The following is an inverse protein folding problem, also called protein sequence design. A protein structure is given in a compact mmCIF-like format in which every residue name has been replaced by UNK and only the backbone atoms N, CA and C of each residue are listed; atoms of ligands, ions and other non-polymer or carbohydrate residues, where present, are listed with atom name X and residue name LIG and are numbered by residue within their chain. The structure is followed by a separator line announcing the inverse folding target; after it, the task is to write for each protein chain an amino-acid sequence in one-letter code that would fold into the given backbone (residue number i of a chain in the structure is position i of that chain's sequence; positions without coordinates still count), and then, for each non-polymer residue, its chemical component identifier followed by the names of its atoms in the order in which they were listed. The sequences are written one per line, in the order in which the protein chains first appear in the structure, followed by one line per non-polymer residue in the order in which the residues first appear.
data_IF_526479976830
#
_entry.id   IF_526479976830
#
_cell.length_a   1.000
_cell.length_b   1.000
_cell.length_c   1.000
_cell.angle_alpha   90.00
_cell.angle_beta   90.00
_cell.angle_gamma   90.00
#
_symmetry.space_group_name_H-M   'P 1'
#
loop_
_entity.id
_entity.type
_entity.pdbx_description
1 polymer ?
#
# COMPACT_ATOMS: atom_id res chain seq x y z
N UNK A 1 17.72 28.47 2.65
CA UNK A 1 17.98 28.17 4.49
C UNK A 1 16.37 27.39 4.81
N UNK A 2 16.73 25.76 5.14
CA UNK A 2 15.16 24.69 5.57
C UNK A 2 14.83 25.53 6.08
N UNK A 3 13.36 25.30 5.99
CA UNK A 3 12.51 26.01 6.74
C UNK A 3 11.75 24.74 7.41
N UNK A 4 11.70 25.29 8.57
CA UNK A 4 10.92 24.07 9.80
C UNK A 4 9.65 24.34 10.76
N UNK A 5 9.26 23.27 10.80
CA UNK A 5 7.61 23.17 11.43
C UNK A 5 8.46 23.81 12.79
N UNK A 6 7.52 24.74 12.84
CA UNK A 6 7.27 25.77 14.75
C UNK A 6 7.73 24.59 16.09
N UNK A 7 7.62 23.19 15.62
CA UNK A 7 8.76 22.26 16.65
C UNK A 7 9.78 21.85 16.20
N UNK A 8 10.58 22.43 15.30
CA UNK A 8 11.77 22.19 15.34
C UNK A 8 11.86 21.29 14.09
N UNK A 9 11.35 20.43 13.44
CA UNK A 9 11.39 19.64 12.53
C UNK A 9 11.83 20.26 11.15
N UNK A 10 12.62 19.62 10.59
CA UNK A 10 12.80 20.17 9.06
C UNK A 10 11.89 19.81 8.33
N UNK A 11 11.17 21.00 7.55
CA UNK A 11 10.67 20.17 6.44
C UNK A 11 11.20 19.57 5.39
N UNK A 12 11.33 18.37 5.14
CA UNK A 12 11.68 17.54 4.02
C UNK A 12 10.88 17.24 3.59
N UNK A 13 11.52 17.46 2.00
CA UNK A 13 10.42 17.81 0.91
C UNK A 13 10.28 16.08 0.79
N UNK A 14 9.22 16.02 -0.02
CA UNK A 14 8.41 14.49 -0.12
C UNK A 14 9.31 13.82 -1.34
N UNK A 15 9.65 13.11 -1.76
CA UNK A 15 10.43 12.62 -2.83
C UNK A 15 9.61 11.01 -3.27
N UNK A 16 10.09 10.79 -3.96
CA UNK A 16 9.48 9.79 -4.84
C UNK A 16 9.21 8.66 -3.96
N UNK A 17 8.57 7.81 -3.98
CA UNK A 17 8.60 6.60 -2.76
C UNK A 17 7.28 6.87 -1.41
N UNK A 18 7.30 8.02 -1.36
CA UNK A 18 6.89 8.77 0.15
C UNK A 18 5.52 8.59 -0.39
N UNK A 19 4.66 8.80 1.07
CA UNK A 19 3.55 8.52 1.01
C UNK A 19 3.00 9.98 2.02
N UNK A 20 1.61 10.18 1.43
CA UNK A 20 1.08 11.07 2.54
C UNK A 20 -0.53 11.07 2.72
N UNK A 21 -1.22 10.36 4.07
CA UNK A 21 -2.59 10.88 4.48
C UNK A 21 -2.58 12.60 4.08
N UNK A 22 -4.01 12.65 3.53
CA UNK A 22 -4.80 14.25 3.38
C UNK A 22 -6.30 14.43 3.78
N UNK A 23 -6.62 15.23 4.05
CA UNK A 23 -8.27 15.33 4.57
C UNK A 23 -8.64 17.00 4.05
N UNK A 24 -9.18 16.76 3.03
CA UNK A 24 -9.85 17.72 2.74
C UNK A 24 -10.39 19.27 2.82
N UNK A 25 -10.99 19.11 4.09
CA UNK A 25 -11.29 19.99 5.32
C UNK A 25 -13.05 20.31 5.17
N UNK A 26 -13.73 19.02 4.15
CA UNK A 26 -14.92 19.36 3.87
C UNK A 26 -15.86 18.36 5.05
N UNK A 27 -14.93 18.19 6.11
CA UNK A 27 -15.79 16.77 6.56
C UNK A 27 -16.84 17.60 7.45
N UNK A 28 -17.65 16.92 8.79
CA UNK A 28 -18.44 16.90 9.07
C UNK A 28 -18.02 17.67 10.91
N UNK A 29 -18.87 17.82 11.23
CA UNK A 29 -18.77 18.51 12.91
C UNK A 29 -18.06 17.70 13.81
N UNK A 30 -17.63 17.26 13.32
CA UNK A 30 -16.76 15.92 14.30
C UNK A 30 -15.29 16.34 13.84
N UNK A 31 -14.88 17.17 12.21
CA UNK A 31 -13.58 17.17 11.68
C UNK A 31 -12.75 18.44 12.18
N UNK A 32 -11.56 18.11 12.35
CA UNK A 32 -10.76 19.85 12.38
C UNK A 32 -10.78 20.71 11.27
N UNK A 33 -10.95 21.50 11.48
CA UNK A 33 -11.25 23.09 10.15
C UNK A 33 -9.64 23.27 9.42
N UNK A 34 -10.26 22.93 8.18
CA UNK A 34 -9.52 23.22 7.09
C UNK A 34 -8.68 21.65 6.78
N UNK A 35 -7.56 22.12 5.38
CA UNK A 35 -6.54 20.48 4.93
C UNK A 35 -5.81 20.14 6.15
N UNK A 36 -5.63 18.67 6.40
CA UNK A 36 -4.64 18.42 7.14
C UNK A 36 -3.33 17.25 6.09
N UNK A 37 -2.95 17.40 6.09
CA UNK A 37 -1.80 16.12 6.09
C UNK A 37 -0.96 15.09 7.04
N UNK A 38 -0.56 14.01 7.06
CA UNK A 38 0.21 13.34 7.66
C UNK A 38 1.25 12.44 6.81
N UNK A 39 2.51 12.27 6.99
CA UNK A 39 3.39 11.48 6.75
C UNK A 39 3.78 9.86 7.57
N UNK A 40 2.46 10.49 8.59
CA UNK A 40 2.26 8.87 9.29
C UNK A 40 1.86 7.80 8.73
N UNK A 41 2.04 6.71 9.04
CA UNK A 41 1.48 5.00 8.56
C UNK A 41 0.03 5.22 8.50
N UNK A 42 -0.50 5.58 9.51
CA UNK A 42 -1.75 5.48 9.99
C UNK A 42 -2.74 7.02 9.58
N UNK A 43 -3.68 6.76 9.57
CA UNK A 43 -4.53 8.22 9.33
C UNK A 43 -4.43 8.51 10.62
N UNK A 44 -4.02 9.72 11.09
CA UNK A 44 -3.86 10.18 12.30
C UNK A 44 -5.73 10.89 13.21
N UNK A 45 -6.66 9.74 12.72
CA UNK A 45 -8.06 9.73 13.06
C UNK A 45 -8.30 10.73 14.43
N UNK A 46 -7.51 10.44 15.17
CA UNK A 46 -7.46 10.61 16.58
C UNK A 46 -7.46 12.87 17.01
N UNK A 47 -6.78 12.32 15.90
CA UNK A 47 -5.92 14.44 15.73
C UNK A 47 -7.17 14.88 14.87
N UNK A 48 -7.61 14.49 14.03
CA UNK A 48 -8.54 15.03 12.86
C UNK A 48 -10.07 14.52 13.28
N UNK A 49 -10.12 13.88 13.77
CA UNK A 49 -12.07 13.71 13.94
C UNK A 49 -11.72 13.43 15.67
N UNK A 50 -12.72 14.71 15.96
CA UNK A 50 -13.09 15.09 17.57
C UNK A 50 -14.14 13.87 17.59
N UNK A 51 -13.71 12.72 19.21
CA UNK A 51 -14.61 11.83 19.27
C UNK A 51 -14.47 10.28 18.37
N UNK A 52 -13.25 10.51 17.93
CA UNK A 52 -13.36 9.43 17.32
C UNK A 52 -12.87 7.99 18.49
N UNK A 53 -13.37 6.46 18.37
CA UNK A 53 -13.17 5.68 19.42
C UNK A 53 -11.79 5.35 19.39
N UNK A 54 -11.24 5.42 20.43
CA UNK A 54 -9.63 5.05 20.43
C UNK A 54 -9.33 3.27 20.27
N UNK A 55 -10.76 2.53 20.16
CA UNK A 55 -10.50 1.12 20.04
C UNK A 55 -11.16 0.56 18.47
N UNK A 56 -11.75 1.64 17.61
CA UNK A 56 -11.86 1.47 16.47
C UNK A 56 -10.97 1.95 15.82
N UNK A 57 -10.18 1.43 14.77
CA UNK A 57 -9.45 2.31 13.85
C UNK A 57 -10.05 2.47 12.58
N UNK A 58 -11.31 2.16 12.60
CA UNK A 58 -12.24 2.78 11.22
C UNK A 58 -12.92 3.57 11.63
N UNK A 59 -13.32 4.24 12.92
CA UNK A 59 -13.74 5.39 13.17
C UNK A 59 -13.82 6.92 12.96
N UNK A 60 -13.88 7.08 11.82
CA UNK A 60 -13.50 8.27 10.82
C UNK A 60 -14.73 9.30 11.22
N UNK A 61 -15.45 8.84 12.05
CA UNK A 61 -16.89 9.98 12.40
C UNK A 61 -17.78 10.12 11.40
N UNK A 62 -17.57 8.77 10.08
CA UNK A 62 -18.23 9.05 9.24
C UNK A 62 -17.63 10.66 8.28
N UNK A 63 -16.22 10.37 8.40
CA UNK A 63 -15.57 11.62 7.17
C UNK A 63 -14.02 10.48 6.90
N UNK A 64 -14.91 9.44 6.37
CA UNK A 64 -14.05 8.30 5.70
C UNK A 64 -13.68 9.24 4.34
N UNK A 65 -14.93 9.80 3.81
CA UNK A 65 -15.17 10.03 2.00
C UNK A 65 -13.87 11.34 1.91
N UNK A 66 -13.52 11.98 2.75
CA UNK A 66 -13.11 13.29 2.90
C UNK A 66 -11.51 13.27 3.36
N UNK A 67 -10.69 11.48 3.23
CA UNK A 67 -9.41 10.90 3.43
C UNK A 67 -9.15 10.75 2.13
N UNK A 68 -7.74 11.10 1.67
CA UNK A 68 -6.66 10.75 0.45
C UNK A 68 -5.76 10.26 0.57
N UNK A 69 -5.53 8.82 0.49
CA UNK A 69 -3.74 8.60 0.25
C UNK A 69 -3.40 9.16 -0.62
N UNK A 70 -1.97 10.10 -0.70
CA UNK A 70 -1.08 10.02 -1.86
C UNK A 70 0.57 9.10 -1.66
N UNK A 71 0.41 8.92 -3.29
CA UNK A 71 1.63 8.63 -3.26
C UNK A 71 2.84 8.87 -4.42
N UNK A 72 4.15 9.56 -3.89
CA UNK A 72 5.07 10.00 -5.02
C UNK A 72 5.78 9.60 -5.55
N UNK A 73 5.57 9.78 -7.01
CA UNK A 73 6.88 9.62 -7.83
C UNK A 73 7.23 10.42 -8.68
N UNK A 74 8.39 10.23 -9.64
CA UNK A 74 9.29 11.41 -9.68
C UNK A 74 8.41 11.98 -11.00
N UNK A 75 7.40 11.10 -12.10
CA UNK A 75 6.71 12.01 -12.76
C UNK A 75 5.52 11.99 -12.95
N UNK A 76 4.85 11.98 -11.56
CA UNK A 76 3.24 11.85 -11.37
C UNK A 76 3.16 11.65 -9.74
N UNK A 77 1.82 12.06 -9.13
CA UNK A 77 1.19 11.36 -8.15
C UNK A 77 0.17 11.08 -8.44
N UNK A 78 -0.42 9.58 -7.44
CA UNK A 78 -1.21 8.70 -7.27
C UNK A 78 -2.16 9.32 -6.34
N UNK A 79 -3.12 9.68 -6.28
CA UNK A 79 -4.39 9.84 -5.53
C UNK A 79 -5.21 8.67 -5.13
N UNK A 80 -5.23 7.84 -4.10
CA UNK A 80 -6.74 6.93 -3.93
C UNK A 80 -6.86 7.45 -2.36
N UNK A 81 -8.34 6.47 -1.84
CA UNK A 81 -9.31 6.17 -0.84
C UNK A 81 -9.22 4.86 -0.48
N UNK A 82 -7.93 3.76 -0.11
CA UNK A 82 -7.67 2.91 0.19
C UNK A 82 -8.03 2.22 1.53
N UNK A 83 -8.70 3.46 2.56
CA UNK A 83 -9.01 2.48 3.61
C UNK A 83 -10.92 2.62 3.61
N UNK A 84 -11.09 2.72 2.47
CA UNK A 84 -12.81 2.65 2.16
C UNK A 84 -13.09 1.63 1.31
N UNK A 85 -13.84 0.49 1.68
CA UNK A 85 -14.03 -0.62 1.08
C UNK A 85 -14.57 -0.60 -0.36
N UNK A 86 -15.08 0.57 -0.86
CA UNK A 86 -15.23 1.20 -2.03
C UNK A 86 -14.60 2.12 -2.61
N UNK A 87 -13.82 3.08 -2.35
CA UNK A 87 -12.44 3.79 -2.73
C UNK A 87 -11.59 3.52 -4.01
N UNK A 88 -12.05 4.13 -4.90
CA UNK A 88 -10.67 3.98 -5.66
C UNK A 88 -9.18 4.53 -5.50
N UNK A 89 -8.49 3.74 -6.45
CA UNK A 89 -6.85 3.60 -5.91
C UNK A 89 -6.81 2.79 -4.88
N UNK A 90 -6.49 1.28 -4.90
CA UNK A 90 -6.32 0.33 -4.10
C UNK A 90 -4.75 0.34 -3.85
N UNK A 91 -4.44 -0.13 -2.87
CA UNK A 91 -2.88 -0.15 -2.24
C UNK A 91 -2.13 -0.78 -3.33
N UNK A 92 -2.48 -1.70 -3.77
CA UNK A 92 -1.61 -2.36 -5.07
C UNK A 92 -1.73 -1.02 -6.34
N UNK A 93 -2.68 -0.34 -6.58
CA UNK A 93 -2.23 0.39 -7.47
C UNK A 93 -1.66 1.85 -6.85
N UNK A 94 -1.67 2.15 -5.83
CA UNK A 94 -1.29 3.49 -5.25
C UNK A 94 0.38 3.12 -5.03
N UNK A 95 1.03 1.59 -4.74
CA UNK A 95 2.30 1.54 -4.63
C UNK A 95 2.81 0.77 -5.89
N UNK A 96 1.90 0.21 -6.77
CA UNK A 96 2.87 -0.23 -7.76
C UNK A 96 3.11 -1.82 -7.17
N UNK A 97 2.03 -1.90 -6.44
CA UNK A 97 2.68 -3.46 -5.68
C UNK A 97 1.31 -4.47 -5.93
N UNK A 98 1.02 -5.20 -6.88
CA UNK A 98 0.01 -5.70 -7.46
C UNK A 98 0.22 -7.05 -6.38
N UNK A 99 1.18 -7.87 -5.82
CA UNK A 99 0.87 -8.16 -4.49
C UNK A 99 0.83 -8.06 -3.41
N UNK A 100 0.30 -6.59 -3.05
CA UNK A 100 0.10 -6.38 -2.09
C UNK A 100 1.09 -6.52 -0.92
N UNK A 101 2.29 -6.90 -1.15
CA UNK A 101 3.25 -7.26 -0.38
C UNK A 101 3.57 -6.21 0.61
N UNK A 102 4.09 -6.95 2.15
CA UNK A 102 4.46 -5.83 3.58
C UNK A 102 5.85 -6.10 3.44
N UNK A 103 7.05 -5.40 4.43
CA UNK A 103 8.04 -5.34 4.74
C UNK A 103 8.21 -4.81 6.06
N UNK A 104 10.01 -4.36 6.08
CA UNK A 104 10.10 -3.93 7.67
C UNK A 104 11.57 -3.04 7.38
N UNK A 105 11.85 -1.94 8.35
CA UNK A 105 12.95 -1.14 8.08
C UNK A 105 13.90 -2.40 7.94
N UNK A 106 14.48 -1.89 7.09
CA UNK A 106 16.28 -3.17 6.66
C UNK A 106 15.80 -4.65 6.19
N UNK A 107 14.40 -4.80 6.00
CA UNK A 107 14.45 -5.95 5.48
C UNK A 107 14.75 -6.17 4.03
N UNK A 108 14.90 -7.43 2.92
CA UNK A 108 15.02 -7.43 2.30
C UNK A 108 14.83 -6.80 0.80
N UNK A 109 15.66 -6.89 -0.13
CA UNK A 109 15.28 -5.71 -1.30
C UNK A 109 14.51 -6.37 -2.12
N UNK A 110 13.72 -6.30 -2.47
CA UNK A 110 12.93 -6.39 -3.97
C UNK A 110 12.45 -5.52 -5.37
N UNK A 111 13.62 -4.29 -4.88
CA UNK A 111 13.29 -3.43 -6.09
C UNK A 111 12.30 -2.56 -5.63
N UNK A 112 12.19 -2.36 -4.45
CA UNK A 112 11.33 -1.06 -3.42
C UNK A 112 12.14 -0.17 -3.63
N UNK A 113 11.04 1.27 -3.28
CA UNK A 113 12.01 2.25 -2.70
C UNK A 113 12.56 1.90 -1.21
N UNK A 114 14.19 2.50 -1.22
CA UNK A 114 14.33 1.63 0.11
C UNK A 114 13.68 2.73 1.47
N UNK A 115 13.76 1.84 2.22
CA UNK A 115 12.70 2.34 3.61
C UNK A 115 11.27 3.24 3.41
N UNK A 116 10.48 2.84 2.34
CA UNK A 116 9.08 3.43 2.42
C UNK A 116 8.09 2.91 2.18
N UNK A 117 7.41 2.96 3.19
CA UNK A 117 5.97 1.91 3.20
C UNK A 117 4.85 3.28 3.56
N UNK A 118 3.97 2.26 2.71
CA UNK A 118 2.32 3.22 3.07
C UNK A 118 1.87 2.22 4.49
N UNK A 119 0.51 2.22 4.36
CA UNK A 119 -0.31 2.01 5.49
C UNK A 119 -0.35 0.40 5.39
N UNK A 120 -0.01 -0.52 6.60
CA UNK A 120 -0.18 -1.83 6.96
C UNK A 120 1.41 -2.56 6.32
N UNK A 121 2.80 -1.43 6.21
CA UNK A 121 3.65 -1.36 5.91
C UNK A 121 4.33 -1.62 4.59
N UNK A 122 2.62 -1.78 3.50
CA UNK A 122 2.74 -2.27 2.05
C UNK A 122 4.13 -1.32 1.57
N UNK A 123 4.97 -2.22 0.72
CA UNK A 123 6.01 -2.09 -0.21
C UNK A 123 5.54 -0.87 -1.13
N UNK A 124 6.02 0.28 -1.61
CA UNK A 124 6.02 0.88 -2.59
C UNK A 124 7.12 0.82 -3.56
N UNK A 125 6.85 0.55 -5.03
CA UNK A 125 7.68 0.48 -5.98
C UNK A 125 7.67 1.11 -7.39
N UNK A 126 8.96 1.64 -7.49
CA UNK A 126 9.23 2.83 -8.89
C UNK A 126 7.98 2.25 -9.91
N UNK A 127 7.48 1.28 -9.91
CA UNK A 127 6.52 0.64 -11.37
C UNK A 127 6.28 -0.57 -11.06
N UNK A 128 5.54 -0.89 -11.92
CA UNK A 128 4.44 -2.12 -11.42
C UNK A 128 5.12 -3.57 -11.76
N UNK A 129 5.78 -3.43 -12.97
CA UNK A 129 6.86 -4.29 -13.61
C UNK A 129 7.48 -4.99 -12.00
N UNK A 130 8.21 -4.09 -11.70
CA UNK A 130 9.07 -4.04 -10.41
C UNK A 130 8.48 -4.99 -9.55
N UNK A 131 7.55 -4.24 -9.13
CA UNK A 131 6.06 -4.67 -7.82
C UNK A 131 5.83 -6.34 -8.71
N UNK A 132 5.51 -6.11 -9.53
CA UNK A 132 5.36 -7.78 -10.04
C UNK A 132 6.00 -8.71 -9.85
N UNK A 133 7.42 -8.02 -10.47
CA UNK A 133 8.62 -8.99 -10.26
C UNK A 133 9.22 -9.56 -8.56
N UNK A 134 8.48 -8.72 -7.76
CA UNK A 134 9.00 -8.70 -6.36
C UNK A 134 8.42 -9.91 -5.91
N UNK A 135 7.08 -10.14 -6.59
CA UNK A 135 5.96 -11.29 -6.08
C UNK A 135 7.05 -12.66 -6.09
N UNK A 136 8.14 -12.77 -6.97
CA UNK A 136 8.20 -14.38 -7.38
C UNK A 136 9.80 -13.90 -6.39
N UNK A 137 10.50 -13.00 -6.29
CA UNK A 137 11.49 -12.74 -5.47
C UNK A 137 11.25 -12.76 -3.73
N UNK A 138 10.13 -12.36 -3.56
CA UNK A 138 9.54 -12.92 -2.15
C UNK A 138 9.25 -14.17 -2.11
N UNK A 139 8.09 -15.04 -2.42
CA UNK A 139 8.02 -16.13 -2.94
C UNK A 139 9.49 -17.17 -2.79
N UNK A 140 10.96 -16.99 -3.57
CA UNK A 140 11.60 -17.65 -3.27
C UNK A 140 12.46 -17.16 -2.86
N UNK A 141 12.15 -16.79 -1.32
CA UNK A 141 13.19 -16.51 -0.65
C UNK A 141 12.61 -16.99 1.10
N UNK A 142 12.99 -16.66 2.47
CA UNK A 142 12.24 -17.14 3.73
C UNK A 142 12.03 -18.69 3.45
N UNK A 143 10.64 -18.79 4.47
CA UNK A 143 10.85 -20.12 4.54
C UNK A 143 9.65 -20.75 3.14
N UNK A 144 9.50 -19.45 2.47
CA UNK A 144 8.63 -20.22 1.05
C UNK A 144 8.75 -21.17 -0.03
N UNK A 145 10.31 -21.00 -0.46
CA UNK A 145 10.64 -22.22 -1.02
C UNK A 145 10.46 -23.74 -0.14
N UNK A 146 10.91 -23.89 1.13
CA UNK A 146 10.05 -25.04 1.37
C UNK A 146 8.57 -25.80 1.71
N UNK A 147 7.81 -24.88 1.67
CA UNK A 147 6.10 -24.80 1.81
C UNK A 147 5.73 -25.09 0.60
N UNK A 148 4.28 -25.80 0.72
CA UNK A 148 3.94 -26.55 -0.28
C UNK A 148 2.81 -25.17 -0.70
N UNK A 149 2.15 -25.29 -1.99
CA UNK A 149 1.56 -23.55 -2.33
C UNK A 149 0.32 -23.69 -1.48
N UNK A 150 -0.25 -24.44 -0.51
CA UNK A 150 -1.43 -24.26 0.30
C UNK A 150 -0.61 -23.63 1.55
N UNK A 151 0.35 -24.10 2.14
CA UNK A 151 0.82 -23.56 3.42
C UNK A 151 1.20 -22.57 3.24
N UNK A 152 1.75 -21.99 1.95
CA UNK A 152 2.67 -20.89 1.73
C UNK A 152 1.87 -19.65 1.50
N UNK A 153 0.57 -20.20 0.95
CA UNK A 153 -0.92 -19.34 0.84
C UNK A 153 -1.24 -19.07 2.42
N UNK A 154 -1.69 -19.83 3.50
CA UNK A 154 -1.94 -19.68 4.58
C UNK A 154 -1.11 -18.50 5.00
N UNK A 155 0.10 -18.83 5.32
CA UNK A 155 0.69 -17.89 5.26
C UNK A 155 1.16 -16.55 4.72
N UNK A 156 1.03 -16.37 2.98
CA UNK A 156 1.29 -15.53 2.84
C UNK A 156 -0.41 -14.33 3.36
N UNK A 157 -1.56 -14.96 3.15
CA UNK A 157 -3.03 -14.58 3.14
C UNK A 157 -3.70 -15.07 4.61
N UNK A 158 -3.66 -15.19 5.40
CA UNK A 158 -4.40 -16.09 6.58
C UNK A 158 -5.62 -15.63 6.57
N UNK A 159 -6.06 -16.60 6.94
CA UNK A 159 -7.70 -17.00 7.34
C UNK A 159 -8.34 -15.74 8.54
N UNK A 160 -6.91 -15.32 9.64
CA UNK A 160 -7.13 -14.81 10.61
C UNK A 160 -7.57 -13.61 10.09
N UNK A 161 -7.38 -12.77 9.27
CA UNK A 161 -7.22 -11.45 8.42
C UNK A 161 -8.35 -11.35 7.81
N UNK A 162 -9.59 -12.63 7.78
CA UNK A 162 -10.62 -12.41 7.03
C UNK A 162 -10.84 -12.98 5.66
N UNK A 163 -9.07 -13.50 5.40
CA UNK A 163 -9.24 -14.46 3.96
C UNK A 163 -9.37 -15.58 3.54
N UNK A 164 -9.60 -16.41 2.27
CA UNK A 164 -9.74 -17.72 2.15
C UNK A 164 -8.53 -18.42 1.89
N UNK A 165 -7.49 -18.65 2.53
CA UNK A 165 -6.11 -19.20 1.73
C UNK A 165 -6.42 -20.22 0.77
N UNK A 166 -7.15 -21.23 1.68
CA UNK A 166 -7.59 -22.69 0.82
C UNK A 166 -8.00 -22.11 -0.71
N UNK A 167 -8.83 -21.47 -0.88
CA UNK A 167 -9.45 -20.95 -1.74
C UNK A 167 -8.19 -20.40 -2.66
N UNK A 168 -7.56 -19.56 -2.50
CA UNK A 168 -6.16 -18.35 -2.88
C UNK A 168 -5.52 -19.73 -3.43
N UNK A 169 -4.93 -20.89 -2.50
CA UNK A 169 -3.99 -21.88 -2.72
C UNK A 169 -4.47 -22.75 -4.37
N UNK A 170 -5.56 -22.99 -4.06
CA UNK A 170 -6.15 -23.79 -4.98
C UNK A 170 -6.69 -23.04 -6.33
N UNK A 171 -6.69 -21.49 -6.58
CA UNK A 171 -6.66 -20.68 -7.54
C UNK A 171 -5.36 -20.71 -7.97
N UNK A 172 -4.04 -20.46 -7.25
CA UNK A 172 -2.94 -20.31 -7.75
C UNK A 172 -2.61 -21.62 -8.31
N UNK A 173 -2.71 -22.80 -7.82
CA UNK A 173 -2.19 -23.86 -7.66
C UNK A 173 -3.03 -24.30 -9.22
N UNK A 174 -3.81 -24.11 -9.95
CA UNK A 174 -4.62 -24.31 -10.76
C UNK A 174 -3.94 -23.36 -11.82
N UNK A 175 -4.08 -22.13 -11.79
CA UNK A 175 -3.25 -21.47 -12.86
C UNK A 175 -1.60 -21.89 -13.14
N UNK A 176 -1.26 -22.50 -12.20
CA UNK A 176 0.45 -22.95 -12.66
C UNK A 176 0.13 -24.31 -12.94
N UNK A 177 -0.91 -24.92 -13.21
CA UNK A 177 -1.05 -26.33 -13.75
C UNK A 177 -0.44 -27.38 -12.84
N UNK A 178 -0.41 -26.80 -11.64
CA UNK A 178 0.03 -27.84 -10.52
C UNK A 178 -0.64 -27.99 -9.59
N UNK A 179 -0.22 -29.14 -8.68
CA UNK A 179 -1.24 -29.87 -7.44
C UNK A 179 -0.56 -28.43 -6.41
N UNK A 180 -1.94 -28.33 -5.33
CA UNK A 180 -1.67 -27.29 -4.08
C UNK A 180 -0.64 -27.54 -3.01
N UNK A 181 -0.56 -29.41 -3.16
CA UNK A 181 1.25 -29.75 -2.69
C UNK A 181 2.34 -30.07 -3.04
N UNK A 182 2.29 -28.99 -4.27
CA UNK A 182 3.41 -28.54 -5.00
C UNK A 182 4.95 -27.63 -3.82
N UNK A 183 5.74 -28.31 -3.78
CA UNK A 183 6.46 -27.23 -3.36
C UNK A 183 6.91 -25.64 -3.78
N UNK A 184 6.69 -24.55 -3.39
CA UNK A 184 7.03 -23.38 -4.20
C UNK A 184 8.36 -23.10 -4.64
N UNK A 185 9.28 -24.04 -4.17
CA UNK A 185 10.44 -23.97 -4.74
C UNK A 185 11.01 -24.78 -5.82
N UNK A 186 10.17 -25.92 -5.98
CA UNK A 186 10.00 -26.51 -7.09
C UNK A 186 9.25 -26.19 -8.67
N UNK A 187 8.54 -25.02 -8.33
CA UNK A 187 8.00 -24.11 -9.72
C UNK A 187 8.86 -23.69 -10.79
N UNK A 188 8.73 -23.96 -11.57
CA UNK A 188 9.42 -23.28 -12.95
C UNK A 188 9.44 -21.89 -13.07
N UNK A 189 9.81 -21.90 -13.73
CA UNK A 189 9.97 -20.12 -14.16
C UNK A 189 8.45 -19.40 -15.04
N UNK A 190 7.99 -20.78 -15.59
CA UNK A 190 6.56 -20.00 -16.13
C UNK A 190 5.33 -20.57 -15.29
N UNK A 191 5.64 -21.79 -14.18
CA UNK A 191 4.78 -22.05 -13.46
C UNK A 191 4.66 -20.76 -12.07
N UNK A 192 6.05 -20.00 -11.68
CA UNK A 192 5.98 -19.21 -10.86
C UNK A 192 5.45 -17.96 -11.39
N UNK A 193 5.33 -17.38 -12.72
CA UNK A 193 4.71 -16.47 -13.38
C UNK A 193 3.26 -16.64 -13.31
N UNK A 194 3.08 -18.06 -13.87
CA UNK A 194 1.51 -17.76 -13.46
C UNK A 194 1.01 -17.60 -12.41
N UNK A 195 1.24 -18.47 -11.37
CA UNK A 195 1.14 -17.73 -9.67
C UNK A 195 1.40 -16.49 -9.47
N UNK A 196 2.55 -15.70 -9.94
CA UNK A 196 2.44 -14.21 -9.97
C UNK A 196 1.05 -13.49 -10.80
N UNK A 197 0.53 -13.80 -11.78
CA UNK A 197 -0.79 -13.04 -12.72
C UNK A 197 -1.71 -13.57 -11.75
N UNK A 198 -1.95 -15.11 -11.24
CA UNK A 198 -3.00 -14.85 -10.26
C UNK A 198 -2.99 -14.48 -9.14
N UNK A 199 -1.98 -13.93 -8.45
CA UNK A 199 -1.82 -13.15 -6.86
C UNK A 199 -2.91 -11.86 -7.31
N UNK A 200 -1.58 -11.10 -8.28
CA UNK A 200 -2.26 -10.02 -8.65
C UNK A 200 -3.44 -9.83 -9.26
N UNK A 201 -4.28 -11.02 -9.87
CA UNK A 201 -5.80 -11.29 -10.27
C UNK A 201 -6.76 -10.95 -9.09
N UNK A 202 -6.24 -11.65 -8.58
CA UNK A 202 -6.72 -12.28 -6.96
C UNK A 202 -6.62 -10.75 -5.82
N UNK A 203 -5.54 -9.87 -5.89
CA UNK A 203 -5.49 -8.74 -5.25
C UNK A 203 -6.53 -8.28 -5.29
N UNK A 204 -6.29 -7.71 -6.26
CA UNK A 204 -7.05 -6.89 -7.22
C UNK A 204 -6.39 -5.41 -7.08
N UNK A 205 -6.48 -4.59 -8.79
CA UNK A 205 -5.95 -3.40 -9.11
C UNK A 205 -7.32 -2.58 -9.21
N UNK A 206 -7.34 -1.75 -7.97
CA UNK A 206 -8.52 -0.18 -8.15
C UNK A 206 -7.83 0.91 -8.65
N UNK A 207 -7.96 1.43 -9.91
CA UNK A 207 -7.14 2.57 -10.40
C UNK A 207 -7.88 4.02 -9.43
N UNK A 208 -7.07 4.76 -8.91
CA UNK A 208 -7.52 6.19 -8.19
C UNK A 208 -7.10 6.80 -9.60
N UNK A 209 -6.85 8.41 -9.03
CA UNK A 209 -6.26 9.27 -9.67
C UNK A 209 -5.52 9.95 -9.85
N UNK A 210 -4.52 9.96 -11.14
CA UNK A 210 -3.00 10.35 -11.37
C UNK A 210 -3.40 11.78 -11.69
N UNK A 211 -2.39 12.19 -11.08
CA UNK A 211 -2.36 13.92 -10.99
C UNK A 211 -0.71 14.67 -11.38
N UNK A 212 -0.34 15.60 -12.13
CA UNK A 212 0.40 16.01 -12.22
C UNK A 212 0.76 17.61 -11.00
N UNK A 213 1.85 17.19 -10.53
CA UNK A 213 2.57 18.03 -9.48
C UNK A 213 1.73 19.48 -9.09
N UNK A 214 1.41 20.24 -10.45
CA UNK A 214 0.70 21.36 -10.88
C UNK A 214 -1.26 21.11 -10.27
N UNK A 215 -1.48 19.71 -10.37
CA UNK A 215 -2.81 19.50 -10.24
C UNK A 215 -3.26 18.74 -8.59
N UNK A 216 -2.10 18.57 -7.71
CA UNK A 216 -2.61 18.21 -6.43
C UNK A 216 -2.68 19.47 -5.12
N UNK A 217 -3.13 19.17 -4.33
CA UNK A 217 -3.70 20.55 -3.80
C UNK A 217 -2.58 21.23 -3.30
N UNK A 218 -2.86 22.55 -3.06
CA UNK A 218 -1.82 23.75 -2.81
C UNK A 218 -0.43 22.94 -1.33
N UNK A 219 -1.08 22.68 -0.64
CA UNK A 219 -0.28 21.82 0.81
C UNK A 219 0.91 20.82 0.46
N UNK A 220 0.09 19.85 -0.70
CA UNK A 220 1.19 18.86 -1.16
C UNK A 220 2.11 19.49 -2.45
N UNK A 221 1.92 20.40 -2.92
CA UNK A 221 2.88 21.12 -3.36
C UNK A 221 3.97 21.99 -3.01
N UNK A 222 3.17 22.38 -1.71
CA UNK A 222 4.81 23.26 -0.86
C UNK A 222 5.49 21.48 -0.25
N UNK A 223 4.79 20.57 -0.01
CA UNK A 223 5.55 19.86 0.66
C UNK A 223 6.64 19.29 -0.63
N UNK A 224 6.07 18.98 -1.68
CA UNK A 224 6.98 18.58 -2.53
C UNK A 224 8.06 19.56 -3.24
N UNK A 225 7.71 20.81 -2.73
CA UNK A 225 9.03 21.43 -3.36
C UNK A 225 10.01 22.19 -2.30
N UNK A 226 9.59 21.35 -0.90
CA UNK A 226 10.14 22.01 0.40
C UNK A 226 10.38 23.19 0.63
N UNK A 227 8.68 23.85 0.53
CA UNK A 227 8.42 25.27 0.64
C UNK A 227 7.54 25.05 1.78
#
# INVERSE_FOLDING_TARGET
MPEFYSDGRQIMALESGDHIWYYDGQGNEFAISGEQTSTDLNIPRLQWFSGADPNDPNDYRNNGIHIFNFVIYDSEIRRGQPHLRTGAGSHAWLNNNPGNLTGVPGGPDFGQFPNKFNWHHFLIFPDHDTGFAAIASFLGQGPYPTLSILEAFRKYAPASDGNTPDQYAADVAASAQVSTDTLVGDLTSDQMQAMQSKIEAIEGTIPGTTLQASEAPQVIQDLINGA
#
